data_IF_398821052075
#
_entry.id   IF_398821052075
#
_cell.length_a   1.000
_cell.length_b   1.000
_cell.length_c   1.000
_cell.angle_alpha   90.00
_cell.angle_beta   90.00
_cell.angle_gamma   90.00
#
_symmetry.space_group_name_H-M   'P 1'
#
loop_
_entity.id
_entity.type
_entity.pdbx_description
1 polymer ?
#
# COMPACT_ATOMS: atom_id res chain seq x y z
N UNK A 1 10.67 23.03 -35.93
CA UNK A 1 10.86 22.11 -35.12
C UNK A 1 9.93 22.34 -33.91
N UNK A 2 9.04 21.26 -34.13
CA UNK A 2 7.84 20.89 -32.39
C UNK A 2 7.06 20.11 -32.39
N UNK A 3 8.73 19.34 -32.26
CA UNK A 3 8.49 17.48 -32.08
C UNK A 3 8.85 17.24 -30.82
N UNK A 4 8.11 17.40 -29.76
CA UNK A 4 8.47 17.55 -28.07
C UNK A 4 6.98 16.55 -27.93
N UNK A 5 6.10 16.47 -28.65
CA UNK A 5 4.44 16.12 -28.08
C UNK A 5 3.97 14.88 -29.33
N UNK A 6 5.03 14.85 -29.80
CA UNK A 6 4.83 13.23 -30.45
C UNK A 6 4.74 12.20 -29.53
N UNK A 7 4.31 11.95 -28.25
CA UNK A 7 3.88 10.99 -27.51
C UNK A 7 3.12 9.80 -27.84
N UNK A 8 3.20 8.80 -28.34
CA UNK A 8 2.73 7.59 -28.63
C UNK A 8 3.33 7.12 -27.38
N UNK A 9 3.10 7.58 -26.11
CA UNK A 9 3.56 6.76 -24.75
C UNK A 9 1.94 6.33 -24.64
N UNK A 10 2.12 5.15 -24.65
CA UNK A 10 0.95 4.29 -23.95
C UNK A 10 0.54 4.45 -22.87
N UNK A 11 -0.38 4.72 -22.00
CA UNK A 11 -1.03 4.71 -20.93
C UNK A 11 -0.58 3.63 -20.13
N UNK A 12 0.08 2.72 -20.62
CA UNK A 12 1.07 1.32 -19.57
C UNK A 12 1.71 2.20 -18.37
N UNK A 13 2.56 3.09 -18.78
CA UNK A 13 2.81 3.97 -16.58
C UNK A 13 1.60 3.86 -16.14
N UNK A 14 0.42 4.94 -16.51
CA UNK A 14 -0.17 5.06 -16.06
C UNK A 14 -1.06 3.87 -15.48
N UNK A 15 -1.31 2.98 -15.78
CA UNK A 15 -1.80 1.93 -15.79
C UNK A 15 -1.24 0.73 -14.99
N UNK A 16 0.35 1.15 -14.85
CA UNK A 16 0.70 0.34 -13.58
C UNK A 16 0.52 0.82 -12.75
N UNK A 17 1.42 2.45 -12.34
CA UNK A 17 0.52 3.01 -11.60
C UNK A 17 -0.58 3.00 -10.80
N UNK A 18 -1.70 2.89 -11.87
CA UNK A 18 -3.54 2.64 -11.26
C UNK A 18 -3.49 1.33 -10.63
N UNK A 19 -3.01 0.12 -11.00
CA UNK A 19 -2.96 -1.01 -11.02
C UNK A 19 -2.41 -1.27 -9.21
N UNK A 20 -0.91 -0.29 -9.02
CA UNK A 20 -0.44 -0.63 -7.78
C UNK A 20 -1.44 0.10 -6.49
N UNK A 21 -2.23 1.57 -7.03
CA UNK A 21 -2.87 2.19 -5.83
C UNK A 21 -4.03 1.22 -6.21
N UNK A 22 -4.54 0.80 -7.00
CA UNK A 22 -6.11 -0.52 -6.37
C UNK A 22 -5.75 -1.50 -5.60
N UNK A 23 -3.86 -2.25 -5.70
CA UNK A 23 -3.79 -2.95 -5.02
C UNK A 23 -3.57 -2.69 -3.94
N UNK A 24 -3.06 -1.54 -3.39
CA UNK A 24 -2.70 -0.78 -2.16
C UNK A 24 -4.35 -0.31 -1.29
N UNK A 25 -5.42 -0.01 -2.40
CA UNK A 25 -6.62 0.32 -2.11
C UNK A 25 -7.26 -1.03 -1.77
N UNK A 26 -7.41 -2.39 -1.89
CA UNK A 26 -7.66 -3.97 -1.90
C UNK A 26 -7.18 -3.96 -0.28
N UNK A 27 -5.71 -3.76 0.02
CA UNK A 27 -5.08 -3.97 1.39
C UNK A 27 -5.77 -2.86 2.39
N UNK A 28 -5.78 -1.70 2.00
CA UNK A 28 -6.73 -0.43 2.94
C UNK A 28 -8.14 -0.74 3.29
N UNK A 29 -8.64 -1.59 2.36
CA UNK A 29 -9.98 -1.87 2.75
C UNK A 29 -9.61 -3.25 3.78
N UNK A 30 -8.81 -3.91 4.08
CA UNK A 30 -8.39 -4.98 5.18
C UNK A 30 -7.90 -3.93 6.11
N UNK A 31 -7.59 -2.65 6.12
CA UNK A 31 -7.11 -1.88 7.14
C UNK A 31 -8.56 -1.32 8.51
N UNK A 32 -9.72 -1.49 7.78
CA UNK A 32 -10.65 -1.04 8.37
C UNK A 32 -10.81 -1.43 9.89
N UNK A 33 -9.89 -2.73 10.20
CA UNK A 33 -9.73 -2.80 11.69
C UNK A 33 -8.82 -2.74 11.83
N UNK A 34 -7.92 -1.19 12.53
CA UNK A 34 -5.93 -1.23 12.29
C UNK A 34 -5.98 -2.01 13.43
N UNK A 35 -6.97 -2.28 14.72
CA UNK A 35 -6.68 -3.00 15.79
C UNK A 35 -6.64 -4.51 15.56
N UNK A 36 -6.54 -4.84 14.44
CA UNK A 36 -6.57 -6.55 14.26
C UNK A 36 -4.75 -6.58 13.17
N UNK A 37 -4.85 -5.57 12.26
CA UNK A 37 -3.70 -5.01 11.57
C UNK A 37 -2.56 -5.17 12.79
N UNK A 38 -2.58 -4.06 13.70
CA UNK A 38 -1.40 -3.64 14.57
C UNK A 38 -1.24 -5.05 15.21
N UNK A 39 -2.71 -6.06 15.64
CA UNK A 39 -1.94 -7.40 16.61
C UNK A 39 -1.38 -7.85 15.59
N UNK A 40 -1.67 -8.33 14.64
CA UNK A 40 -0.87 -9.19 13.22
C UNK A 40 0.24 -8.85 13.12
N UNK A 41 0.76 -7.65 12.92
CA UNK A 41 2.25 -7.06 12.98
C UNK A 41 2.79 -7.33 14.16
N UNK A 42 2.15 -7.09 15.30
CA UNK A 42 2.95 -7.37 16.82
C UNK A 42 3.42 -8.83 17.14
N UNK A 43 2.01 -9.84 16.62
CA UNK A 43 2.33 -10.96 16.42
C UNK A 43 3.14 -11.76 15.90
N UNK A 44 3.62 -11.09 14.24
CA UNK A 44 4.25 -11.58 13.44
C UNK A 44 5.66 -11.00 13.45
N UNK A 45 6.06 -9.99 14.35
CA UNK A 45 6.88 -9.28 14.27
C UNK A 45 7.69 -9.54 16.01
N UNK A 46 7.35 -10.53 17.08
CA UNK A 46 7.67 -10.72 17.95
C UNK A 46 6.85 -9.39 19.24
N UNK A 47 6.47 -8.29 18.76
CA UNK A 47 6.42 -7.08 19.49
C UNK A 47 5.34 -6.81 20.71
N UNK A 48 4.72 -8.26 20.54
CA UNK A 48 3.18 -8.17 21.21
C UNK A 48 3.91 -8.04 22.74
N UNK A 49 5.22 -9.03 23.18
CA UNK A 49 5.48 -8.65 24.77
C UNK A 49 5.81 -7.33 25.17
N UNK A 50 6.36 -6.34 24.20
CA UNK A 50 7.00 -4.88 24.99
C UNK A 50 6.18 -4.20 24.91
N UNK A 51 4.76 -4.49 23.81
CA UNK A 51 3.60 -3.53 24.13
C UNK A 51 2.75 -3.49 25.37
N UNK A 52 2.26 -4.80 26.07
CA UNK A 52 1.94 -5.80 26.94
C UNK A 52 2.54 -4.72 28.27
N UNK A 53 4.17 -4.41 28.72
CA UNK A 53 5.06 -4.16 29.36
C UNK A 53 4.89 -2.83 29.62
N UNK A 54 4.29 -2.14 28.55
CA UNK A 54 4.35 -0.38 28.89
C UNK A 54 2.69 0.12 29.30
N UNK A 55 1.99 -0.87 29.82
CA UNK A 55 0.82 -0.09 30.37
C UNK A 55 0.85 -0.24 31.58
#
# INVERSE_FOLDING_TARGET
MLAYFDIGASNGPVEAINGRLEHLRGIALGFKNLGHYILRSLIHSGQLHTKINAL
#
